data_IF_494493281826
#
_entry.id   IF_494493281826
#
_cell.length_a   1.000
_cell.length_b   1.000
_cell.length_c   1.000
_cell.angle_alpha   90.00
_cell.angle_beta   90.00
_cell.angle_gamma   90.00
#
_symmetry.space_group_name_H-M   'P 1'
#
loop_
_entity.id
_entity.type
_entity.pdbx_description
1 polymer ?
#
# COMPACT_ATOMS: atom_id res chain seq x y z
N UNK A 1 -20.46 -13.95 10.30
CA UNK A 1 -19.08 -14.10 10.68
C UNK A 1 -18.30 -12.62 10.82
N UNK A 2 -17.64 -12.45 12.57
CA UNK A 2 -17.15 -11.06 13.11
C UNK A 2 -15.95 -11.88 12.85
N UNK A 3 -14.72 -10.78 11.64
CA UNK A 3 -13.42 -11.12 12.23
C UNK A 3 -12.82 -10.42 13.46
N UNK A 4 -11.78 -10.72 14.59
CA UNK A 4 -11.25 -9.90 15.18
C UNK A 4 -9.88 -10.04 15.30
N UNK A 5 -9.12 -9.27 15.46
CA UNK A 5 -7.18 -9.49 15.12
C UNK A 5 -6.58 -9.13 16.31
N UNK A 6 -5.46 -10.26 16.24
CA UNK A 6 -4.89 -10.61 17.75
C UNK A 6 -3.41 -10.23 17.18
N UNK A 7 -2.92 -9.30 17.57
CA UNK A 7 -1.71 -9.23 17.99
C UNK A 7 -0.50 -9.05 16.97
N UNK A 8 0.40 -8.30 16.52
CA UNK A 8 1.54 -8.18 15.78
C UNK A 8 2.72 -8.81 16.32
N UNK A 9 3.61 -9.64 15.89
CA UNK A 9 5.00 -10.06 16.28
C UNK A 9 5.90 -10.05 14.66
N UNK A 10 7.07 -9.51 15.49
CA UNK A 10 8.26 -9.65 14.58
C UNK A 10 8.59 -9.81 12.81
N UNK A 11 6.91 -10.28 12.32
CA UNK A 11 7.81 -10.16 10.58
C UNK A 11 6.75 -9.33 9.78
N UNK A 12 6.25 -8.30 10.56
CA UNK A 12 5.45 -6.66 10.59
C UNK A 12 4.24 -7.35 9.59
N UNK A 13 3.95 -8.12 9.40
CA UNK A 13 2.58 -8.78 8.43
C UNK A 13 1.22 -9.22 9.60
N UNK A 14 -0.25 -8.12 9.35
CA UNK A 14 -0.98 -8.51 10.54
C UNK A 14 -1.49 -9.52 10.14
N UNK A 15 -1.66 -10.86 11.21
CA UNK A 15 -2.57 -11.99 11.47
C UNK A 15 -4.00 -11.87 11.78
N UNK A 16 -4.53 -12.40 10.76
CA UNK A 16 -6.14 -13.04 10.81
C UNK A 16 -6.81 -14.20 11.97
N UNK A 17 -7.42 -13.98 12.29
CA UNK A 17 -8.26 -15.31 13.07
C UNK A 17 -9.26 -15.28 12.39
N UNK A 18 -9.97 -16.09 11.78
CA UNK A 18 -10.87 -17.37 12.14
C UNK A 18 -11.40 -17.80 12.95
N UNK A 19 -12.44 -18.14 13.70
CA UNK A 19 -12.97 -18.98 14.71
C UNK A 19 -14.40 -19.49 14.23
N UNK A 20 -14.30 -20.60 14.47
CA UNK A 20 -15.56 -21.37 14.58
C UNK A 20 -15.78 -22.09 16.15
N UNK A 21 -16.92 -22.60 16.26
CA UNK A 21 -17.58 -23.49 17.46
C UNK A 21 -16.71 -24.05 18.20
N UNK A 22 -14.97 -24.60 17.54
CA UNK A 22 -14.68 -25.80 17.72
C UNK A 22 -12.66 -25.77 17.36
N UNK A 23 -12.67 -24.36 16.62
CA UNK A 23 -11.10 -24.53 16.17
C UNK A 23 -10.99 -23.00 15.65
N UNK A 24 -9.95 -22.44 15.91
CA UNK A 24 -9.16 -20.98 15.57
C UNK A 24 -8.30 -21.35 14.79
N UNK A 25 -8.33 -20.85 13.06
CA UNK A 25 -7.77 -21.01 12.10
C UNK A 25 -7.40 -19.32 11.83
N UNK A 26 -5.44 -19.13 11.96
CA UNK A 26 -4.75 -18.48 11.79
C UNK A 26 -4.39 -18.26 10.37
N UNK A 27 -4.38 -17.18 9.61
CA UNK A 27 -3.51 -16.53 8.50
C UNK A 27 -3.23 -15.45 8.22
N UNK A 28 -2.70 -14.98 7.47
CA UNK A 28 -1.51 -13.50 6.91
C UNK A 28 -2.99 -12.62 6.37
N UNK A 29 -2.65 -11.61 6.72
CA UNK A 29 -3.24 -10.51 6.25
C UNK A 29 -2.48 -10.40 4.98
N UNK A 30 -3.23 -10.17 3.29
CA UNK A 30 -2.93 -10.03 2.27
C UNK A 30 -2.72 -8.36 2.37
N UNK A 31 -1.63 -7.68 2.06
CA UNK A 31 -0.75 -6.65 2.30
C UNK A 31 -0.45 -6.24 0.55
N UNK A 32 -1.15 -4.97 0.33
CA UNK A 32 -0.92 -4.58 -1.29
C UNK A 32 -0.70 -3.17 -1.06
N UNK A 33 0.72 -3.23 -1.76
CA UNK A 33 1.61 -1.85 -2.07
C UNK A 33 0.88 -1.20 -3.23
N UNK A 34 0.84 0.08 -3.16
CA UNK A 34 0.43 1.78 -3.93
C UNK A 34 1.26 2.44 -3.97
N UNK A 35 1.91 2.89 -5.18
CA UNK A 35 2.58 3.87 -5.56
C UNK A 35 1.82 4.99 -5.99
N UNK A 36 1.47 6.10 -5.29
CA UNK A 36 1.31 7.37 -5.55
C UNK A 36 2.33 8.55 -6.03
N UNK A 37 2.57 8.87 -6.85
CA UNK A 37 3.56 10.25 -7.36
C UNK A 37 3.03 11.44 -7.41
N UNK A 38 3.37 12.50 -7.91
CA UNK A 38 2.99 13.96 -8.73
C UNK A 38 2.17 14.38 -7.16
N UNK A 39 2.54 13.79 -5.85
CA UNK A 39 2.05 14.95 -4.54
C UNK A 39 3.01 15.82 -4.31
N UNK A 40 2.49 16.79 -3.64
CA UNK A 40 3.17 18.73 -3.36
C UNK A 40 4.45 18.28 -2.92
N UNK A 41 5.46 19.19 -3.23
CA UNK A 41 6.55 18.57 -2.03
C UNK A 41 6.66 18.89 -1.12
N UNK A 42 5.76 19.54 -0.20
CA UNK A 42 6.35 20.04 0.99
C UNK A 42 5.49 18.77 2.00
N UNK A 43 4.18 18.47 1.25
CA UNK A 43 3.59 16.89 2.09
C UNK A 43 4.73 16.14 2.62
N UNK A 44 4.05 15.73 4.18
CA UNK A 44 4.51 14.78 5.10
C UNK A 44 3.95 13.54 5.01
N UNK A 45 4.44 12.43 5.29
CA UNK A 45 4.15 11.07 5.63
C UNK A 45 2.30 11.18 6.48
N UNK A 46 2.50 12.32 7.92
CA UNK A 46 1.42 12.58 8.75
C UNK A 46 0.35 13.22 7.71
N UNK A 47 0.56 14.54 6.88
CA UNK A 47 -0.21 14.85 6.23
C UNK A 47 -1.41 13.98 5.42
N UNK A 48 -0.40 12.92 4.70
CA UNK A 48 -0.78 12.40 3.66
C UNK A 48 -1.95 11.16 4.35
N UNK A 49 -1.11 10.81 6.11
CA UNK A 49 -1.89 9.62 6.75
C UNK A 49 -3.40 10.28 7.06
N UNK A 50 -3.11 12.01 7.38
CA UNK A 50 -4.27 12.38 8.11
C UNK A 50 -5.28 12.26 6.60
N UNK A 51 -4.96 12.79 5.66
CA UNK A 51 -5.94 12.93 4.36
C UNK A 51 -6.77 11.38 4.21
N UNK A 52 -5.91 9.78 4.48
CA UNK A 52 -6.68 9.05 3.99
C UNK A 52 -7.22 8.66 5.12
N UNK A 53 -7.23 9.02 6.46
CA UNK A 53 -8.20 8.78 7.12
C UNK A 53 -9.37 9.56 7.47
N UNK A 54 -9.03 11.06 7.16
CA UNK A 54 -10.41 11.60 7.15
C UNK A 54 -11.38 11.33 6.02
N UNK A 55 -10.69 10.38 4.53
CA UNK A 55 -11.14 9.78 3.96
C UNK A 55 -12.26 8.76 4.34
N UNK A 56 -12.01 8.40 5.57
CA UNK A 56 -12.37 6.80 6.51
C UNK A 56 -11.49 5.72 6.25
N UNK A 57 -10.56 5.77 5.34
CA UNK A 57 -9.51 4.76 5.40
C UNK A 57 -8.56 4.56 6.58
N UNK A 58 -8.57 3.34 6.97
CA UNK A 58 -7.81 2.63 7.85
C UNK A 58 -7.07 1.51 7.81
N UNK A 59 -5.98 1.05 8.50
CA UNK A 59 -5.19 0.03 8.73
C UNK A 59 -4.41 0.17 7.19
N UNK A 60 -3.34 1.44 7.44
CA UNK A 60 -2.70 1.47 6.48
C UNK A 60 -0.98 1.77 6.70
N UNK A 61 -0.21 1.67 5.95
CA UNK A 61 1.28 2.62 6.42
C UNK A 61 2.04 3.49 4.95
N UNK A 62 2.11 4.17 5.04
CA UNK A 62 2.74 5.22 4.05
C UNK A 62 4.31 5.28 4.35
N UNK A 63 4.96 5.21 3.59
CA UNK A 63 6.12 5.39 3.36
C UNK A 63 6.75 6.45 2.20
N UNK A 64 7.85 7.28 2.42
CA UNK A 64 8.10 8.73 1.63
C UNK A 64 8.56 7.45 0.70
N UNK A 65 9.06 7.96 -0.83
CA UNK A 65 9.55 7.05 -1.47
C UNK A 65 10.16 8.38 -2.49
N UNK A 66 11.78 7.76 -2.86
CA UNK A 66 12.57 8.86 -3.78
C UNK A 66 11.85 9.19 -4.86
N UNK A 67 11.81 10.43 -5.25
CA UNK A 67 11.01 11.35 -6.04
C UNK A 67 11.94 11.57 -7.33
N UNK A 68 12.24 11.92 -8.79
CA UNK A 68 13.17 12.28 -9.85
C UNK A 68 13.70 13.52 -9.42
N UNK A 69 12.30 14.93 -9.39
CA UNK A 69 12.03 15.89 -8.96
C UNK A 69 11.84 16.86 -7.37
N UNK A 70 12.89 15.80 -6.63
CA UNK A 70 12.50 16.15 -5.08
C UNK A 70 11.84 17.55 -4.72
N UNK A 71 12.03 18.70 -5.61
CA UNK A 71 11.45 20.00 -4.97
C UNK A 71 10.16 20.61 -6.32
N UNK A 72 10.14 19.65 -7.01
CA UNK A 72 8.71 19.94 -7.72
C UNK A 72 7.58 18.73 -6.69
N UNK A 73 7.84 17.96 -6.50
CA UNK A 73 6.97 16.54 -6.41
C UNK A 73 7.45 15.46 -5.59
N UNK A 74 6.91 15.44 -4.29
CA UNK A 74 6.99 13.50 -3.68
C UNK A 74 6.18 12.65 -4.00
N UNK A 75 6.63 11.32 -3.94
CA UNK A 75 6.13 9.89 -4.23
C UNK A 75 6.23 9.44 -2.50
N UNK A 76 4.94 8.37 -3.42
CA UNK A 76 5.27 7.91 -1.90
C UNK A 76 4.34 6.50 -1.93
N UNK A 77 4.71 5.11 -0.77
CA UNK A 77 4.87 3.88 -1.21
C UNK A 77 3.28 4.07 0.01
N UNK A 78 2.30 3.21 0.03
CA UNK A 78 1.16 3.15 0.43
C UNK A 78 0.71 1.96 0.82
N UNK A 79 0.62 1.14 1.98
CA UNK A 79 0.20 -0.77 2.14
C UNK A 79 -0.45 -0.78 2.91
N UNK A 80 -1.73 -0.96 2.08
CA UNK A 80 -2.97 -1.47 3.02
C UNK A 80 -3.52 -2.91 2.98
N UNK A 81 -4.36 -3.11 3.30
CA UNK A 81 -5.53 -4.77 3.35
C UNK A 81 -5.61 -4.50 1.55
N UNK A 82 -5.75 -5.62 1.58
CA UNK A 82 -6.71 -5.66 -0.32
C UNK A 82 -7.67 -5.08 -0.50
N UNK A 83 -8.86 -4.95 0.44
CA UNK A 83 -10.62 -4.00 0.38
C UNK A 83 -9.83 -2.69 0.71
N UNK A 84 -9.00 -2.39 1.63
CA UNK A 84 -8.49 -0.74 1.67
C UNK A 84 -7.89 -0.71 0.16
N UNK A 85 -6.48 -0.99 0.10
CA UNK A 85 -6.23 -0.75 -1.09
C UNK A 85 -7.40 -0.54 -2.38
N UNK A 86 -7.94 -1.25 -2.65
CA UNK A 86 -9.45 -0.51 -3.52
C UNK A 86 -9.54 0.64 -3.53
N UNK A 87 -10.10 1.34 -1.98
CA UNK A 87 -10.38 2.52 -2.12
C UNK A 87 -9.27 3.43 -2.51
N UNK A 88 -8.43 3.43 -2.30
CA UNK A 88 -6.88 4.11 -1.79
C UNK A 88 -6.92 4.26 -3.63
N UNK A 89 -7.27 3.48 -4.40
CA UNK A 89 -7.23 3.56 -5.87
C UNK A 89 -8.14 4.59 -6.58
N UNK A 90 -8.75 5.01 -5.82
CA UNK A 90 -10.26 5.95 -6.26
C UNK A 90 -9.44 7.20 -7.21
N UNK A 91 -9.98 7.94 -7.94
CA UNK A 91 -9.56 9.02 -8.79
C UNK A 91 -10.28 10.08 -7.70
N UNK A 92 -10.95 10.10 -7.00
CA UNK A 92 -12.15 11.24 -6.30
C UNK A 92 -11.16 11.37 -5.55
N UNK A 93 -10.11 10.17 -4.33
CA UNK A 93 -9.27 10.43 -3.11
C UNK A 93 -7.86 11.19 -3.50
N UNK A 94 -7.53 11.56 -4.56
CA UNK A 94 -6.29 11.97 -4.50
C UNK A 94 -6.77 13.49 -5.49
N UNK A 95 -6.00 14.54 -5.74
CA UNK A 95 -5.72 15.75 -6.24
C UNK A 95 -5.81 15.37 -7.88
N UNK A 96 -6.69 16.19 -8.59
CA UNK A 96 -5.28 16.05 -9.96
C UNK A 96 -4.42 16.05 -10.68
N UNK A 97 -3.96 15.53 -11.25
CA UNK A 97 -2.99 14.81 -11.72
C UNK A 97 -1.54 14.61 -10.39
N UNK A 98 -2.50 13.98 -9.60
CA UNK A 98 -1.74 12.69 -8.79
C UNK A 98 -1.53 11.72 -9.91
N UNK A 99 -0.76 10.57 -9.63
CA UNK A 99 -0.41 9.33 -10.21
C UNK A 99 -0.39 8.33 -9.21
N UNK A 100 -1.62 7.66 -9.54
CA UNK A 100 -1.95 6.33 -8.51
C UNK A 100 -1.77 4.69 -9.46
N UNK A 101 -0.40 4.34 -9.05
CA UNK A 101 -0.33 3.15 -9.97
C UNK A 101 0.10 1.77 -8.75
N UNK A 102 -0.05 0.48 -9.23
CA UNK A 102 0.35 -0.69 -8.53
C UNK A 102 2.01 -0.96 -8.78
N UNK A 103 2.81 -0.76 -7.76
CA UNK A 103 4.07 -0.65 -7.82
C UNK A 103 4.56 -1.90 -7.95
N UNK A 104 3.57 -3.65 -7.65
CA UNK A 104 3.99 -4.43 -7.77
C UNK A 104 4.02 -4.86 -9.59
N UNK A 105 3.17 -4.16 -10.17
CA UNK A 105 3.01 -4.46 -11.38
C UNK A 105 4.12 -4.41 -12.49
N UNK A 106 5.10 -3.34 -12.28
CA UNK A 106 6.12 -3.01 -12.90
C UNK A 106 7.62 -4.01 -12.31
N UNK A 107 7.31 -4.56 -10.80
CA UNK A 107 8.66 -5.28 -10.27
C UNK A 107 8.67 -6.34 -10.99
N UNK A 108 7.50 -7.23 -11.75
CA UNK A 108 7.39 -8.22 -12.17
C UNK A 108 7.69 -8.19 -13.71
N UNK A 109 7.69 -7.37 -14.03
CA UNK A 109 8.14 -6.92 -15.49
C UNK A 109 9.70 -6.81 -15.57
N UNK A 110 10.20 -6.30 -14.49
CA UNK A 110 11.54 -6.05 -14.74
C UNK A 110 12.35 -7.12 -14.37
N UNK A 111 11.98 -7.54 -13.87
CA UNK A 111 12.84 -9.40 -13.56
C UNK A 111 12.81 -10.20 -15.14
N UNK A 112 10.98 -10.33 -15.44
CA UNK A 112 11.60 -10.72 -17.07
C UNK A 112 12.40 -10.27 -17.89
N UNK A 113 12.81 -8.97 -17.94
CA UNK A 113 13.72 -7.87 -18.96
C UNK A 113 15.08 -8.94 -18.82
N UNK A 114 15.62 -8.65 -17.14
CA UNK A 114 16.74 -9.03 -16.56
C UNK A 114 16.78 -10.69 -17.34
N UNK A 115 15.51 -11.71 -17.03
CA UNK A 115 16.27 -12.78 -17.61
C UNK A 115 16.29 -13.39 -18.96
N UNK A 116 15.38 -12.28 -19.85
CA UNK A 116 15.81 -12.50 -21.08
C UNK A 116 17.52 -11.78 -21.93
N UNK A 117 17.79 -10.90 -21.42
CA UNK A 117 18.78 -10.50 -21.26
C UNK A 117 20.08 -11.27 -20.92
N UNK A 118 19.75 -11.95 -20.33
CA UNK A 118 21.20 -13.58 -19.85
C UNK A 118 20.86 -14.58 -20.67
N UNK A 119 19.96 -14.53 -21.36
CA UNK A 119 19.69 -15.83 -22.71
C UNK A 119 20.04 -15.83 -24.06
N UNK A 120 20.71 -14.45 -24.22
CA UNK A 120 20.99 -14.01 -25.85
C UNK A 120 22.33 -14.06 -25.59
#
# INVERSE_FOLDING_TARGET
>A
MQAKLVSYKKTGRPEITGTNKTFSLKGVLKMVSIYVSRIEASSTIDSISDHLKDNGLAQFQVKLEYSKHPELYKSHIMSAPTDVAGKMKKADLWPEGANVSNFLYHLGKKKEKEKEQTSS
#
